data_IF_587645267110
#
_entry.id   IF_587645267110
#
_cell.length_a   1.000
_cell.length_b   1.000
_cell.length_c   1.000
_cell.angle_alpha   90.00
_cell.angle_beta   90.00
_cell.angle_gamma   90.00
#
_symmetry.space_group_name_H-M   'P 1'
#
loop_
_entity.id
_entity.type
_entity.pdbx_description
1 polymer ?
#
# COMPACT_ATOMS: atom_id res chain seq x y z
N UNK A 1 -15.09 18.06 -3.02
CA UNK A 1 -15.24 16.86 -2.52
C UNK A 1 -14.28 16.58 -2.19
N UNK A 2 -13.76 16.16 -1.04
CA UNK A 2 -12.02 15.65 -0.42
C UNK A 2 -12.31 13.77 -0.60
N UNK A 3 -10.87 13.39 -1.68
CA UNK A 3 -10.97 11.60 -2.19
C UNK A 3 -11.14 11.24 -1.00
N UNK A 4 -10.36 11.20 -0.03
CA UNK A 4 -10.06 9.72 0.63
C UNK A 4 -11.22 10.39 2.17
N UNK A 5 -11.60 11.03 2.31
CA UNK A 5 -12.37 11.48 3.01
C UNK A 5 -13.29 9.86 3.93
N UNK A 6 -12.89 9.85 4.94
CA UNK A 6 -13.69 8.46 5.80
C UNK A 6 -12.29 7.11 5.58
N UNK A 7 -11.39 7.59 5.05
CA UNK A 7 -10.55 6.82 5.01
C UNK A 7 -8.79 6.74 6.05
N UNK A 8 -8.68 6.07 6.35
CA UNK A 8 -6.92 6.15 6.96
C UNK A 8 -6.16 5.86 5.87
N UNK A 9 -5.62 7.06 5.42
CA UNK A 9 -4.21 7.39 4.52
C UNK A 9 -3.14 6.97 4.57
N UNK A 10 -2.04 6.39 3.69
CA UNK A 10 -0.52 5.55 3.66
C UNK A 10 -0.26 6.53 2.12
N UNK A 11 0.73 7.03 2.09
CA UNK A 11 1.77 7.61 1.32
C UNK A 11 2.82 6.25 0.51
N UNK A 12 2.48 6.65 -0.77
CA UNK A 12 2.80 5.62 -1.61
C UNK A 12 3.90 6.40 -2.46
N UNK A 13 5.89 5.59 -2.30
CA UNK A 13 6.71 6.38 -2.98
C UNK A 13 7.35 5.43 -3.84
N UNK A 14 7.25 6.26 -5.02
CA UNK A 14 8.52 5.78 -6.16
C UNK A 14 9.99 5.29 -6.27
N UNK A 15 10.76 4.21 -6.31
CA UNK A 15 11.82 3.76 -6.16
C UNK A 15 12.93 4.88 -5.53
N UNK A 16 13.17 6.02 -6.80
CA UNK A 16 13.30 6.95 -5.89
C UNK A 16 13.36 8.24 -4.77
N UNK A 17 11.67 7.30 -3.93
CA UNK A 17 11.76 7.95 -2.81
C UNK A 17 10.34 9.09 -3.01
N UNK A 18 10.04 9.92 -4.03
CA UNK A 18 9.47 10.68 -4.12
C UNK A 18 7.94 10.23 -3.94
N UNK A 19 7.40 10.86 -3.50
CA UNK A 19 5.59 10.61 -3.65
C UNK A 19 5.03 10.46 -4.89
N UNK A 20 4.54 9.21 -4.72
CA UNK A 20 3.79 8.64 -6.38
C UNK A 20 2.21 8.01 -6.06
N UNK A 21 1.74 8.14 -4.72
CA UNK A 21 0.93 7.67 -4.55
C UNK A 21 -0.07 8.09 -3.08
N UNK A 22 -1.51 6.91 -2.94
CA UNK A 22 -2.02 7.85 -1.90
C UNK A 22 -2.84 6.26 -1.84
N UNK A 23 -2.85 5.30 -0.74
CA UNK A 23 -3.64 3.95 -0.60
C UNK A 23 -4.38 4.95 0.63
N UNK A 24 -5.32 4.28 0.43
CA UNK A 24 -6.59 4.66 1.59
C UNK A 24 -7.56 3.37 1.92
N UNK A 25 -7.17 3.08 3.58
CA UNK A 25 -8.25 1.82 4.04
C UNK A 25 -9.49 2.29 4.77
N UNK A 26 -10.69 2.21 4.18
CA UNK A 26 -12.09 2.51 4.48
C UNK A 26 -12.05 2.65 6.33
N UNK A 27 -12.56 3.38 6.78
CA UNK A 27 -13.10 3.78 8.06
C UNK A 27 -14.38 3.32 8.39
N UNK A 28 -15.20 2.10 9.08
CA UNK A 28 -16.38 1.00 8.76
C UNK A 28 -17.34 2.04 9.08
N UNK A 29 -17.16 2.38 9.70
CA UNK A 29 -18.49 3.92 10.21
C UNK A 29 -18.82 5.23 9.95
N UNK A 30 -17.97 5.35 8.94
CA UNK A 30 -17.90 7.11 8.28
C UNK A 30 -18.60 7.24 7.09
N UNK A 31 -18.71 5.82 6.17
CA UNK A 31 -19.00 5.81 4.78
C UNK A 31 -20.18 4.67 4.38
N UNK A 32 -21.35 5.98 4.45
CA UNK A 32 -22.20 4.77 4.18
C UNK A 32 -22.77 4.37 2.56
N UNK A 33 -22.71 3.31 2.15
CA UNK A 33 -23.13 3.14 0.37
C UNK A 33 -21.85 2.00 0.35
N UNK A 34 -21.92 1.68 -1.08
CA UNK A 34 -21.39 0.71 -1.82
C UNK A 34 -19.83 1.57 -2.13
N UNK A 35 -19.04 1.69 -1.35
CA UNK A 35 -17.59 2.08 -1.70
C UNK A 35 -16.50 1.05 -1.34
N UNK A 36 -15.35 1.25 -1.89
CA UNK A 36 -14.21 0.32 -2.25
C UNK A 36 -13.58 -0.02 -0.29
N UNK A 37 -13.58 -0.81 0.35
CA UNK A 37 -12.27 -1.07 1.41
C UNK A 37 -10.79 -0.26 1.21
N UNK A 38 -10.00 -0.39 -0.56
CA UNK A 38 -9.10 -0.22 -0.46
C UNK A 38 -9.55 0.84 -1.66
N UNK A 39 -9.14 1.56 -1.47
CA UNK A 39 -8.71 2.83 -2.32
C UNK A 39 -7.70 3.27 -2.69
N UNK A 40 -7.42 3.78 -4.08
CA UNK A 40 -6.09 4.43 -4.12
C UNK A 40 -6.37 5.14 -5.34
N UNK A 41 -5.56 6.65 -5.58
CA UNK A 41 -5.92 6.95 -6.66
C UNK A 41 -5.93 6.82 -8.16
N UNK A 42 -6.92 7.47 -9.08
CA UNK A 42 -6.84 7.06 -10.15
C UNK A 42 -5.80 6.67 -10.79
N UNK A 43 -5.64 6.31 -12.07
CA UNK A 43 -4.38 5.76 -13.15
C UNK A 43 -3.81 4.63 -12.79
N UNK A 44 -2.34 4.60 -13.33
CA UNK A 44 -1.69 3.53 -13.10
C UNK A 44 -1.26 3.41 -11.50
N UNK A 45 -0.91 2.78 -11.15
CA UNK A 45 -0.48 1.75 -9.78
C UNK A 45 0.92 1.80 -9.94
N UNK A 46 1.21 3.54 -9.33
CA UNK A 46 2.88 3.52 -8.80
C UNK A 46 2.96 4.02 -7.69
N UNK A 47 4.23 3.33 -7.17
CA UNK A 47 4.99 3.89 -5.71
C UNK A 47 4.73 2.44 -5.00
N UNK A 48 5.62 2.62 -3.86
CA UNK A 48 5.62 1.07 -2.85
C UNK A 48 4.86 1.72 -1.57
N UNK A 49 4.63 0.78 -0.78
CA UNK A 49 4.82 0.74 0.97
C UNK A 49 5.87 -0.39 1.23
N UNK A 50 6.88 0.72 2.04
CA UNK A 50 7.63 0.07 2.75
C UNK A 50 9.18 -0.46 1.61
N UNK A 51 9.00 0.63 1.09
CA UNK A 51 10.06 -0.44 -0.14
C UNK A 51 11.27 -0.52 0.34
N UNK A 52 12.02 0.54 1.15
CA UNK A 52 13.08 0.23 1.65
C UNK A 52 13.71 -1.09 2.44
N UNK A 53 12.48 -1.89 2.57
CA UNK A 53 12.89 -3.58 3.21
C UNK A 53 13.24 -3.86 2.28
N UNK A 54 13.40 -3.78 1.06
CA UNK A 54 14.29 -4.41 -0.32
C UNK A 54 15.60 -4.25 -0.01
N UNK A 55 16.19 -3.23 0.44
CA UNK A 55 17.41 -2.83 0.38
C UNK A 55 17.58 -3.47 1.65
N UNK A 56 17.17 -3.78 3.10
CA UNK A 56 17.46 -3.67 4.19
C UNK A 56 17.53 -5.61 4.49
N UNK A 57 16.95 -6.41 3.21
CA UNK A 57 17.10 -7.15 3.71
C UNK A 57 16.65 -8.81 2.59
N UNK A 58 17.59 -9.63 2.36
CA UNK A 58 17.66 -10.72 1.37
C UNK A 58 16.15 -11.56 1.11
N UNK A 59 15.26 -11.30 1.74
CA UNK A 59 13.74 -11.99 1.57
C UNK A 59 12.38 -11.03 1.80
N UNK A 60 11.94 -11.07 1.10
CA UNK A 60 10.65 -9.96 1.08
C UNK A 60 9.62 -10.72 1.43
N UNK A 61 8.56 -10.94 2.10
CA UNK A 61 7.59 -11.15 2.11
C UNK A 61 6.43 -10.06 1.50
N UNK A 62 5.71 -10.98 0.32
CA UNK A 62 4.58 -9.96 0.09
C UNK A 62 3.71 -10.27 0.59
N UNK A 63 2.59 -8.72 0.49
CA UNK A 63 0.84 -8.84 1.52
C UNK A 63 0.45 -8.15 0.55
N UNK A 64 -0.63 -8.85 0.54
CA UNK A 64 -1.71 -8.49 -0.29
C UNK A 64 -2.10 -7.03 -0.26
N UNK A 65 -2.28 -6.37 0.85
CA UNK A 65 -2.30 -4.70 0.83
C UNK A 65 -1.74 -4.25 1.94
N UNK A 66 -1.45 -2.89 2.15
CA UNK A 66 -0.50 -2.18 2.91
C UNK A 66 -0.98 -2.46 4.65
N UNK A 67 -2.45 -2.35 4.68
CA UNK A 67 -2.82 -3.01 5.99
C UNK A 67 -2.52 -4.37 6.52
N UNK A 68 -2.48 -5.33 5.59
CA UNK A 68 -1.67 -6.99 5.78
C UNK A 68 -0.66 -7.09 6.34
N UNK A 69 0.23 -5.91 4.98
CA UNK A 69 1.70 -5.90 5.06
C UNK A 69 1.81 -5.04 6.73
N UNK A 70 1.28 -4.12 7.47
CA UNK A 70 1.38 -2.95 8.83
C UNK A 70 0.99 -4.17 9.94
N UNK A 71 0.21 -5.34 9.46
CA UNK A 71 -0.35 -6.49 10.61
C UNK A 71 0.86 -6.92 10.70
N UNK A 72 1.93 -7.36 9.86
CA UNK A 72 3.34 -8.67 9.91
C UNK A 72 4.03 -7.15 10.84
N UNK A 73 4.30 -6.06 9.91
CA UNK A 73 5.19 -5.75 10.76
C UNK A 73 4.86 -5.33 12.34
N UNK A 74 3.52 -5.10 12.64
CA UNK A 74 2.88 -4.79 13.95
C UNK A 74 3.59 -6.03 14.57
N UNK A 75 3.52 -7.73 14.45
CA UNK A 75 3.93 -8.59 14.84
C UNK A 75 5.97 -8.73 14.64
N UNK A 76 6.32 -7.50 14.56
CA UNK A 76 7.84 -7.96 14.27
C UNK A 76 8.33 -8.31 13.18
N UNK A 77 7.87 -8.58 12.01
CA UNK A 77 8.07 -9.33 10.50
C UNK A 77 8.13 -7.72 9.67
N UNK A 78 9.44 -7.19 9.67
CA UNK A 78 9.35 -5.95 9.08
C UNK A 78 9.68 -5.98 7.33
N UNK A 79 9.96 -7.06 7.07
CA UNK A 79 10.52 -7.53 5.26
C UNK A 79 9.32 -7.69 4.40
N UNK A 80 8.29 -6.86 4.60
CA UNK A 80 7.22 -6.75 4.29
C UNK A 80 7.15 -5.83 3.13
N UNK A 81 6.48 -6.10 1.62
CA UNK A 81 5.79 -4.89 0.75
C UNK A 81 4.49 -5.50 -0.11
N UNK A 82 3.83 -4.67 0.41
CA UNK A 82 2.55 -4.49 -0.16
C UNK A 82 2.24 -4.80 -1.94
N UNK A 83 1.69 -5.47 -2.58
CA UNK A 83 0.84 -5.41 -3.55
C UNK A 83 -0.29 -4.94 -3.89
N UNK A 84 -0.62 -4.65 -4.83
CA UNK A 84 -2.28 -3.77 -5.35
C UNK A 84 -3.44 -4.33 -4.90
N UNK A 85 -3.25 -5.61 -4.51
CA UNK A 85 -4.68 -6.29 -4.06
C UNK A 85 -4.06 -7.71 -4.92
N UNK A 86 -5.13 -8.56 -5.91
CA UNK A 86 -4.84 -10.06 -6.21
C UNK A 86 -4.31 -9.25 -7.90
N UNK A 87 -3.28 -10.16 -8.30
CA UNK A 87 -2.69 -9.79 -9.53
C UNK A 87 -1.80 -8.57 -9.38
N UNK A 88 -1.89 -8.00 -8.22
CA UNK A 88 -1.27 -6.07 -8.08
C UNK A 88 0.23 -6.22 -7.65
N UNK A 89 1.18 -7.04 -8.19
CA UNK A 89 2.56 -7.09 -8.32
C UNK A 89 2.54 -6.08 -9.72
N UNK A 90 3.25 -5.40 -9.25
CA UNK A 90 4.10 -4.24 -10.71
C UNK A 90 4.95 -4.38 -11.14
N UNK A 91 5.52 -3.71 -12.10
CA UNK A 91 6.96 -3.62 -12.44
C UNK A 91 7.92 -2.76 -11.37
N UNK A 92 6.86 -1.84 -10.44
CA UNK A 92 7.97 -1.16 -9.44
C UNK A 92 8.61 -2.10 -8.45
N UNK A 93 7.75 -3.35 -7.66
CA UNK A 93 8.12 -4.29 -7.34
C UNK A 93 9.14 -5.25 -7.83
N UNK A 94 9.17 -5.18 -9.15
CA UNK A 94 10.41 -6.37 -9.99
C UNK A 94 11.25 -5.42 -9.70
N UNK A 95 11.42 -4.39 -9.71
CA UNK A 95 12.58 -3.59 -10.27
C UNK A 95 13.06 -3.37 -8.87
N UNK A 96 12.69 -3.60 -7.60
CA UNK A 96 12.98 -3.35 -6.06
C UNK A 96 14.20 -3.93 -5.86
#
# INVERSE_FOLDING_TARGET
HEHFYGYVTFPLYDLDGNPAGIYGRRLDEMVTGSVPDHLYLPGARHGLFNRQAAKAHKEIILAESIIDSLTLINAGIKNTIACYGTNGFTEDHHRL
#
